data_IF_232069513039
#
_entry.id   IF_232069513039
#
_cell.length_a   1.000
_cell.length_b   1.000
_cell.length_c   1.000
_cell.angle_alpha   90.00
_cell.angle_beta   90.00
_cell.angle_gamma   90.00
#
_symmetry.space_group_name_H-M   'P 1'
#
loop_
_entity.id
_entity.type
_entity.pdbx_description
1 polymer ?
#
# COMPACT_ATOMS: atom_id res chain seq x y z
N UNK A 1 -0.45 -21.91 -13.98
CA UNK A 1 -1.14 -21.96 -12.95
C UNK A 1 -2.13 -21.61 -13.61
N UNK A 2 -3.73 -22.30 -13.51
CA UNK A 2 -5.10 -21.85 -13.56
C UNK A 2 -4.93 -19.99 -13.27
N UNK A 3 -6.06 -19.67 -13.90
CA UNK A 3 -6.13 -18.04 -13.70
C UNK A 3 -7.34 -17.81 -12.61
N UNK A 4 -7.98 -18.44 -12.06
CA UNK A 4 -8.50 -18.73 -10.59
C UNK A 4 -7.64 -18.60 -9.56
N UNK A 5 -6.75 -19.51 -9.52
CA UNK A 5 -5.11 -19.94 -8.55
C UNK A 5 -4.45 -18.01 -8.28
N UNK A 6 -3.92 -17.82 -9.69
CA UNK A 6 -3.45 -16.51 -9.85
C UNK A 6 -4.37 -15.03 -8.98
N UNK A 7 -5.09 -15.54 -8.80
CA UNK A 7 -6.44 -14.01 -8.70
C UNK A 7 -6.49 -14.13 -7.09
N UNK A 8 -6.40 -15.49 -6.22
CA UNK A 8 -6.74 -15.98 -5.16
C UNK A 8 -5.11 -15.50 -4.61
N UNK A 9 -4.03 -15.90 -5.44
CA UNK A 9 -2.46 -15.32 -4.53
C UNK A 9 -2.66 -14.34 -4.90
N UNK A 10 -2.82 -13.30 -5.55
CA UNK A 10 -2.78 -11.67 -5.77
C UNK A 10 -3.45 -10.86 -4.93
N UNK A 11 -4.67 -11.36 -4.51
CA UNK A 11 -5.57 -11.27 -3.67
C UNK A 11 -4.53 -10.99 -2.20
N UNK A 12 -4.34 -11.96 -1.67
CA UNK A 12 -3.46 -12.17 -0.65
C UNK A 12 -2.61 -11.25 -0.49
N UNK A 13 -1.81 -11.48 -1.48
CA UNK A 13 -0.42 -10.46 -2.08
C UNK A 13 -0.77 -8.68 -1.66
N UNK A 14 -1.90 -8.36 -2.48
CA UNK A 14 -2.35 -7.05 -2.22
C UNK A 14 -2.93 -6.44 -0.42
N UNK A 15 -3.64 -7.68 -0.08
CA UNK A 15 -3.95 -7.28 1.53
C UNK A 15 -2.93 -7.48 2.37
N UNK A 16 -1.48 -8.96 1.76
CA UNK A 16 -0.64 -8.68 2.77
C UNK A 16 0.31 -7.14 2.46
N UNK A 17 0.16 -6.62 1.43
CA UNK A 17 0.81 -5.32 1.22
C UNK A 17 0.81 -4.17 1.31
N UNK A 18 -0.97 -3.97 1.83
CA UNK A 18 -2.00 -2.95 2.89
C UNK A 18 -1.85 -3.35 3.52
N UNK A 19 -2.01 -4.17 4.27
CA UNK A 19 -1.56 -4.47 5.74
C UNK A 19 -0.32 -3.84 6.12
N UNK A 20 0.92 -4.40 5.19
CA UNK A 20 2.50 -4.19 5.70
C UNK A 20 2.16 -2.18 5.59
N UNK A 21 1.64 -2.13 4.26
CA UNK A 21 2.09 -0.51 4.63
C UNK A 21 1.35 0.47 5.12
N UNK A 22 -0.13 -0.08 5.70
CA UNK A 22 -1.11 0.30 6.38
C UNK A 22 0.12 0.43 7.95
N UNK A 23 0.61 -0.59 8.39
CA UNK A 23 1.33 -0.76 9.83
C UNK A 23 2.34 0.69 9.63
N UNK A 24 3.33 0.76 8.46
CA UNK A 24 4.23 1.13 8.31
C UNK A 24 3.59 2.54 8.44
N UNK A 25 2.51 3.46 7.97
CA UNK A 25 2.27 4.34 8.17
C UNK A 25 1.89 4.58 9.50
N UNK A 26 1.28 3.79 10.16
CA UNK A 26 0.78 4.28 11.29
C UNK A 26 2.13 4.52 12.07
N UNK A 27 3.39 3.77 11.88
CA UNK A 27 4.09 3.45 12.95
C UNK A 27 5.13 5.29 12.66
N UNK A 28 4.96 5.37 11.69
CA UNK A 28 5.39 6.99 11.03
C UNK A 28 4.71 7.96 11.46
N UNK A 29 3.44 8.00 11.43
CA UNK A 29 2.13 8.93 11.99
C UNK A 29 2.29 9.55 13.55
N UNK A 30 3.23 8.20 14.30
CA UNK A 30 3.76 8.55 15.75
C UNK A 30 4.81 9.82 15.28
N UNK A 31 5.72 9.61 14.52
CA UNK A 31 6.71 11.02 14.43
C UNK A 31 6.50 11.85 13.68
N UNK A 32 5.75 11.71 13.01
CA UNK A 32 5.26 12.70 11.81
C UNK A 32 4.10 13.83 12.39
N UNK A 33 3.23 13.12 12.92
CA UNK A 33 1.87 14.09 13.19
C UNK A 33 2.00 15.08 14.31
N UNK A 34 3.18 14.59 15.06
CA UNK A 34 3.33 15.94 16.39
C UNK A 34 3.85 16.74 15.83
N UNK A 35 4.38 17.29 14.37
CA UNK A 35 4.97 18.19 13.46
C UNK A 35 4.37 19.50 13.22
N UNK A 36 4.84 20.23 13.93
CA UNK A 36 3.84 21.81 14.12
C UNK A 36 3.71 22.05 12.41
N UNK A 37 4.78 21.55 11.78
CA UNK A 37 4.55 22.02 9.77
C UNK A 37 3.16 21.33 9.24
N UNK A 38 1.89 22.10 8.63
CA UNK A 38 0.64 21.78 8.01
C UNK A 38 1.45 20.90 6.54
N UNK A 39 2.62 21.43 6.24
CA UNK A 39 2.76 20.72 4.88
C UNK A 39 3.16 19.55 4.98
N UNK A 40 4.06 19.43 6.37
CA UNK A 40 4.77 17.64 6.53
C UNK A 40 3.56 16.98 7.28
N UNK A 41 2.37 17.12 7.53
CA UNK A 41 1.19 16.36 7.76
C UNK A 41 0.49 16.27 6.32
N UNK A 42 0.19 17.07 5.05
CA UNK A 42 0.27 17.13 4.01
C UNK A 42 0.67 16.06 3.27
N UNK A 43 2.10 15.82 3.03
CA UNK A 43 2.72 15.05 2.71
C UNK A 43 2.80 13.36 3.29
N UNK A 44 2.50 13.61 4.49
CA UNK A 44 2.63 12.30 5.10
C UNK A 44 1.08 11.74 4.67
N UNK A 45 0.03 12.40 4.90
CA UNK A 45 -1.73 11.99 4.27
C UNK A 45 -1.62 11.29 3.02
N UNK A 46 -0.43 12.05 2.25
CA UNK A 46 -0.88 11.83 0.40
C UNK A 46 0.25 10.75 0.10
N UNK A 47 1.14 10.42 0.77
CA UNK A 47 2.04 8.89 0.61
C UNK A 47 1.58 8.27 1.79
N UNK A 48 0.68 8.61 2.69
CA UNK A 48 0.43 7.13 3.30
C UNK A 48 -0.81 6.82 2.57
N UNK A 49 -1.63 7.76 2.04
CA UNK A 49 -3.06 7.06 1.21
C UNK A 49 -2.47 6.45 -0.27
N UNK A 50 -1.61 7.20 -1.07
CA UNK A 50 -1.59 6.92 -2.55
C UNK A 50 0.12 6.10 -2.50
N UNK A 51 1.21 5.72 -1.74
CA UNK A 51 2.11 5.45 -1.34
C UNK A 51 2.08 3.98 -1.76
N UNK A 52 1.57 3.44 -1.60
CA UNK A 52 1.36 1.90 -2.15
C UNK A 52 0.80 1.27 -3.41
N UNK A 53 0.17 2.31 -3.91
CA UNK A 53 -0.02 2.11 -5.46
C UNK A 53 0.60 1.36 -6.55
N UNK A 54 1.91 2.33 -5.95
CA UNK A 54 3.26 1.49 -7.52
C UNK A 54 3.35 -0.06 -7.37
N UNK A 55 3.04 -0.09 -5.40
CA UNK A 55 4.09 -1.30 -5.40
C UNK A 55 2.67 -2.42 -5.65
N UNK A 56 1.33 -2.16 -5.64
CA UNK A 56 0.15 -2.79 -6.08
C UNK A 56 -0.02 -2.86 -7.86
N UNK A 57 0.67 -2.27 -8.24
CA UNK A 57 0.17 -2.36 -10.03
C UNK A 57 1.32 -3.87 -10.53
N UNK A 58 2.32 -4.22 -10.01
CA UNK A 58 3.17 -5.44 -10.47
C UNK A 58 1.82 -6.55 -10.12
N UNK A 59 1.11 -6.40 -9.04
CA UNK A 59 0.53 -7.69 -8.37
C UNK A 59 -0.86 -7.99 -9.03
N UNK A 60 -1.40 -6.36 -9.55
CA UNK A 60 -2.44 -6.46 -10.42
C UNK A 60 -2.16 -6.94 -12.52
N UNK A 61 -1.20 -6.53 -12.32
CA UNK A 61 -0.59 -7.25 -13.50
C UNK A 61 -0.73 -8.73 -13.71
N UNK A 62 0.26 -9.28 -12.52
CA UNK A 62 0.68 -10.32 -12.46
C UNK A 62 -1.24 -11.30 -12.42
N UNK A 63 -2.19 -10.96 -11.79
CA UNK A 63 -3.64 -11.19 -12.04
C UNK A 63 -4.15 -11.09 -13.37
N UNK A 64 -3.69 -9.73 -14.19
CA UNK A 64 -4.41 -9.86 -15.69
C UNK A 64 -4.03 -10.67 -16.81
N UNK A 65 -2.37 -10.78 -16.56
CA UNK A 65 -1.53 -11.74 -17.70
C UNK A 65 -2.66 -12.64 -18.10
N UNK A 66 -3.35 -12.73 -19.49
CA UNK A 66 -4.17 -13.72 -19.60
C UNK A 66 -3.28 -15.42 -19.41
#
# INVERSE_FOLDING_TARGET
MNRRRRRFIGIFGLIALFLVWGFLALAAAYFVLDSPSWMVRMAFYAIAGAGWLPFAMPIVSFMSRR
#
